data_IF_379162850170
#
_entry.id   IF_379162850170
#
_cell.length_a   1.000
_cell.length_b   1.000
_cell.length_c   1.000
_cell.angle_alpha   90.00
_cell.angle_beta   90.00
_cell.angle_gamma   90.00
#
_symmetry.space_group_name_H-M   'P 1'
#
loop_
_entity.id
_entity.type
_entity.pdbx_description
1 polymer ?
#
# COMPACT_ATOMS: atom_id res chain seq x y z
N UNK A 1 -27.62 14.03 -31.97
CA UNK A 1 -27.74 14.84 -33.83
C UNK A 1 -26.63 15.73 -34.73
N UNK A 2 -26.56 15.59 -35.67
CA UNK A 2 -25.32 16.10 -36.70
C UNK A 2 -25.60 17.11 -36.51
N UNK A 3 -24.85 18.75 -36.48
CA UNK A 3 -25.32 20.42 -36.62
C UNK A 3 -25.09 20.26 -37.96
N UNK A 4 -26.27 21.60 -38.23
CA UNK A 4 -26.13 22.16 -39.54
C UNK A 4 -24.74 22.87 -40.17
N UNK A 5 -24.83 22.80 -40.66
CA UNK A 5 -23.55 23.92 -41.61
C UNK A 5 -23.54 24.71 -40.52
N UNK A 6 -24.23 25.97 -40.73
CA UNK A 6 -24.17 27.46 -39.92
C UNK A 6 -23.86 27.13 -38.56
N UNK A 7 -24.57 26.01 -37.74
CA UNK A 7 -24.31 25.32 -36.24
C UNK A 7 -22.64 25.28 -36.00
N UNK A 8 -22.34 24.07 -36.99
CA UNK A 8 -20.86 24.17 -37.09
C UNK A 8 -19.85 25.17 -37.51
N UNK A 9 -20.02 26.15 -38.31
CA UNK A 9 -19.14 27.26 -38.36
C UNK A 9 -19.08 28.39 -36.97
N UNK A 10 -20.25 28.23 -36.18
CA UNK A 10 -20.81 28.79 -35.02
C UNK A 10 -19.71 28.40 -33.92
N UNK A 11 -19.80 27.26 -33.90
CA UNK A 11 -19.54 26.06 -33.12
C UNK A 11 -17.52 26.25 -33.36
N UNK A 12 -17.44 26.30 -34.50
CA UNK A 12 -15.59 26.35 -35.15
C UNK A 12 -15.02 27.40 -34.50
N UNK A 13 -15.98 28.37 -34.54
CA UNK A 13 -16.05 30.18 -34.43
C UNK A 13 -15.25 30.65 -32.77
N UNK A 14 -16.89 29.53 -32.09
CA UNK A 14 -16.36 29.67 -30.58
C UNK A 14 -14.95 29.26 -29.75
N UNK A 15 -14.56 27.66 -30.49
CA UNK A 15 -13.97 26.85 -30.05
C UNK A 15 -12.47 27.69 -30.74
N UNK A 16 -12.40 28.41 -31.18
CA UNK A 16 -11.39 29.28 -32.17
C UNK A 16 -10.80 30.45 -30.62
N UNK A 17 -12.01 31.25 -30.66
CA UNK A 17 -12.46 31.72 -29.63
C UNK A 17 -12.04 31.77 -28.43
N UNK A 18 -12.23 30.33 -28.10
CA UNK A 18 -11.53 29.85 -26.52
C UNK A 18 -10.02 29.57 -26.68
N UNK A 19 -9.83 29.06 -27.38
CA UNK A 19 -8.33 28.35 -27.75
C UNK A 19 -7.59 30.04 -27.93
N UNK A 20 -8.11 30.98 -28.28
CA UNK A 20 -7.00 32.44 -28.43
C UNK A 20 -7.58 32.78 -27.27
N UNK A 21 -8.83 32.93 -26.54
CA UNK A 21 -8.34 32.97 -24.90
C UNK A 21 -7.81 32.70 -23.85
N UNK A 22 -7.53 31.07 -24.02
CA UNK A 22 -6.36 30.35 -23.24
C UNK A 22 -5.19 30.69 -23.36
N UNK A 23 -4.90 30.95 -24.56
CA UNK A 23 -3.14 31.73 -24.78
C UNK A 23 -3.35 33.20 -24.14
N UNK A 24 -4.04 33.77 -24.54
CA UNK A 24 -3.55 35.55 -24.83
C UNK A 24 -4.38 36.12 -23.52
N UNK A 25 -4.79 35.20 -22.43
CA UNK A 25 -5.79 35.94 -20.90
C UNK A 25 -4.72 36.77 -20.23
N UNK A 26 -5.16 37.34 -19.99
CA UNK A 26 -4.72 38.68 -18.61
C UNK A 26 -5.32 39.16 -17.63
N UNK A 27 -5.30 38.75 -16.54
CA UNK A 27 -5.93 39.79 -15.52
C UNK A 27 -6.21 41.09 -15.83
N UNK A 28 -5.52 41.81 -16.35
CA UNK A 28 -5.46 43.50 -16.39
C UNK A 28 -6.75 43.54 -17.77
N UNK A 29 -7.26 42.40 -18.76
CA UNK A 29 -7.78 42.67 -19.52
C UNK A 29 -9.82 41.92 -19.33
N UNK A 30 -9.22 41.72 -17.98
CA UNK A 30 -10.79 41.07 -17.69
C UNK A 30 -10.86 41.07 -16.03
N UNK A 31 -10.85 42.26 -14.86
CA UNK A 31 -10.80 42.62 -13.69
C UNK A 31 -11.73 42.34 -13.27
N UNK A 32 -13.19 41.87 -14.03
CA UNK A 32 -14.21 41.07 -13.56
C UNK A 32 -14.06 39.37 -13.64
N UNK A 33 -13.30 38.94 -13.86
CA UNK A 33 -12.96 37.38 -14.01
C UNK A 33 -13.82 36.91 -14.88
N UNK A 34 -14.81 37.62 -16.08
CA UNK A 34 -15.50 36.99 -16.59
C UNK A 34 -15.33 35.86 -17.84
N UNK A 35 -14.42 36.40 -18.26
CA UNK A 35 -13.74 35.69 -19.76
C UNK A 35 -12.84 34.13 -19.07
N UNK A 36 -12.67 34.69 -18.03
CA UNK A 36 -11.88 33.46 -16.86
C UNK A 36 -12.83 32.42 -16.65
N UNK A 37 -14.09 32.71 -15.65
CA UNK A 37 -14.68 31.86 -15.32
C UNK A 37 -15.77 31.35 -16.29
N UNK A 38 -16.06 32.24 -17.57
CA UNK A 38 -16.46 31.42 -18.61
C UNK A 38 -15.95 30.55 -19.23
N UNK A 39 -14.56 30.38 -19.34
CA UNK A 39 -13.39 29.36 -19.85
C UNK A 39 -13.54 28.14 -19.15
N UNK A 40 -13.99 28.14 -17.71
CA UNK A 40 -14.41 27.13 -16.84
C UNK A 40 -15.10 26.52 -17.20
N UNK A 41 -16.78 27.19 -16.87
CA UNK A 41 -17.72 26.75 -17.21
C UNK A 41 -17.96 26.09 -18.62
N UNK A 42 -17.45 26.74 -19.82
CA UNK A 42 -17.38 25.74 -21.28
C UNK A 42 -17.03 24.40 -20.85
N UNK A 43 -15.46 24.06 -20.22
CA UNK A 43 -15.20 23.12 -19.94
C UNK A 43 -16.31 22.05 -18.91
N UNK A 44 -16.72 22.67 -18.28
CA UNK A 44 -17.32 21.62 -17.07
C UNK A 44 -19.18 21.69 -17.65
N UNK A 45 -19.51 22.60 -18.53
CA UNK A 45 -20.43 22.36 -19.64
C UNK A 45 -19.88 20.92 -21.10
N UNK A 46 -18.78 21.35 -21.59
CA UNK A 46 -18.40 19.80 -22.04
C UNK A 46 -17.74 18.86 -21.63
N UNK A 47 -17.54 18.70 -20.24
CA UNK A 47 -17.53 17.71 -19.22
C UNK A 47 -18.99 16.63 -19.03
N UNK A 48 -19.85 17.79 -18.81
CA UNK A 48 -21.32 17.05 -18.79
C UNK A 48 -21.85 15.94 -19.64
N UNK A 49 -21.74 17.01 -21.22
CA UNK A 49 -22.33 16.11 -22.73
C UNK A 49 -21.67 15.47 -23.23
N UNK A 50 -20.42 15.41 -22.10
CA UNK A 50 -19.15 14.40 -22.98
C UNK A 50 -18.37 13.52 -21.60
N UNK A 51 -19.10 12.47 -20.83
CA UNK A 51 -18.10 12.29 -19.71
C UNK A 51 -16.98 11.66 -19.52
N UNK A 52 -16.82 10.90 -20.52
CA UNK A 52 -15.80 10.09 -21.30
C UNK A 52 -14.49 10.81 -21.98
N UNK A 53 -14.63 12.43 -22.25
CA UNK A 53 -13.75 12.96 -22.61
C UNK A 53 -13.86 14.15 -22.17
N UNK A 54 -12.57 14.86 -21.06
CA UNK A 54 -11.85 15.60 -20.88
C UNK A 54 -11.87 16.76 -22.07
N UNK A 55 -12.54 18.18 -22.39
CA UNK A 55 -11.65 19.30 -23.10
C UNK A 55 -10.45 19.06 -22.77
N UNK A 56 -9.87 19.40 -22.00
CA UNK A 56 -8.74 19.34 -21.68
C UNK A 56 -7.39 18.94 -22.74
N UNK A 57 -8.26 17.73 -22.58
CA UNK A 57 -7.20 15.98 -23.65
C UNK A 57 -7.62 16.21 -25.12
N UNK A 58 -8.61 16.92 -25.46
CA UNK A 58 -8.82 16.96 -26.81
C UNK A 58 -7.61 18.67 -27.14
N UNK A 59 -7.59 19.19 -26.59
CA UNK A 59 -6.41 20.02 -27.09
C UNK A 59 -5.29 19.55 -27.46
N UNK A 60 -4.23 20.33 -28.25
CA UNK A 60 -3.01 19.46 -28.86
C UNK A 60 -1.78 19.84 -28.21
N UNK A 61 -1.05 18.90 -28.13
CA UNK A 61 -0.13 18.96 -26.90
C UNK A 61 0.82 20.13 -26.99
N UNK A 62 0.85 20.81 -28.66
CA UNK A 62 1.99 22.17 -29.50
C UNK A 62 0.94 22.90 -28.18
N UNK A 63 -0.37 23.15 -27.69
CA UNK A 63 -0.83 24.14 -27.13
C UNK A 63 -0.44 24.98 -25.71
N UNK A 64 -0.06 26.18 -25.80
CA UNK A 64 0.54 26.58 -24.48
C UNK A 64 -0.33 27.52 -24.04
N UNK A 65 -0.78 27.46 -22.60
CA UNK A 65 -2.57 28.40 -21.96
C UNK A 65 -1.36 29.41 -21.77
N UNK A 66 -1.61 30.58 -21.26
CA UNK A 66 -1.32 31.87 -20.54
C UNK A 66 -0.48 31.41 -19.31
N UNK A 67 0.30 31.98 -18.92
CA UNK A 67 1.11 32.04 -17.56
C UNK A 67 0.46 32.57 -16.39
N UNK A 68 -0.15 33.81 -16.73
CA UNK A 68 -1.66 34.15 -15.86
C UNK A 68 -2.95 33.00 -15.49
N UNK A 69 -2.94 32.53 -16.86
CA UNK A 69 -4.38 31.34 -16.26
C UNK A 69 -3.84 30.66 -15.19
N UNK A 70 -2.46 29.87 -15.64
CA UNK A 70 -1.99 28.82 -14.79
C UNK A 70 -1.72 29.45 -13.28
N UNK A 71 -1.03 30.25 -13.28
CA UNK A 71 -0.96 30.84 -12.01
C UNK A 71 -2.01 31.02 -11.30
N UNK A 72 -3.15 32.26 -11.56
CA UNK A 72 -4.53 31.93 -11.11
C UNK A 72 -5.32 30.33 -10.38
N UNK A 73 -5.56 30.11 -11.75
CA UNK A 73 -5.24 28.44 -11.15
C UNK A 73 -4.68 27.26 -10.05
N UNK A 74 -3.25 27.69 -10.08
CA UNK A 74 -2.63 27.31 -9.01
C UNK A 74 -3.07 27.88 -7.77
N UNK A 75 -3.21 29.32 -7.67
CA UNK A 75 -3.49 29.85 -6.58
C UNK A 75 -5.36 29.23 -6.48
N UNK A 76 -5.85 29.31 -7.03
CA UNK A 76 -7.65 28.60 -6.45
C UNK A 76 -7.44 27.40 -6.11
N UNK A 77 -6.82 27.08 -6.74
CA UNK A 77 -6.63 25.05 -6.21
C UNK A 77 -6.18 25.22 -4.87
N UNK A 78 -4.67 26.05 -4.34
CA UNK A 78 -3.95 26.05 -3.67
C UNK A 78 -4.74 26.33 -2.32
N UNK A 79 -5.67 27.42 -2.72
CA UNK A 79 -6.94 28.12 -1.61
C UNK A 79 -7.64 27.36 -1.75
N UNK A 80 -8.04 26.44 -2.24
CA UNK A 80 -9.74 25.64 -1.92
C UNK A 80 -9.11 24.71 -0.08
N UNK A 81 -9.96 25.54 0.27
CA UNK A 81 -10.41 24.97 1.76
C UNK A 81 -12.39 24.38 2.25
N UNK A 82 -12.12 23.21 2.98
CA UNK A 82 -13.47 22.78 3.03
C UNK A 82 -13.70 23.80 4.09
N UNK A 83 -15.04 24.58 4.24
CA UNK A 83 -15.54 25.72 5.06
C UNK A 83 -15.97 25.26 6.70
N UNK A 84 -16.98 23.81 6.19
CA UNK A 84 -17.35 23.43 7.41
C UNK A 84 -15.81 22.11 8.29
N UNK A 85 -14.47 22.54 7.89
CA UNK A 85 -13.65 21.39 8.25
C UNK A 85 -13.34 21.15 9.80
N UNK A 86 -13.55 22.15 10.56
CA UNK A 86 -13.71 21.76 11.94
C UNK A 86 -15.14 21.33 12.51
N UNK A 87 -16.00 21.32 11.93
CA UNK A 87 -17.06 20.96 11.97
C UNK A 87 -17.31 19.42 11.99
N UNK A 88 -16.89 19.00 10.46
CA UNK A 88 -16.47 17.82 10.30
C UNK A 88 -15.41 16.58 11.27
N UNK A 89 -14.60 17.53 11.40
CA UNK A 89 -13.34 17.10 12.48
C UNK A 89 -13.98 17.06 13.65
N UNK A 90 -15.10 17.34 13.99
CA UNK A 90 -15.50 17.44 15.80
C UNK A 90 -16.48 16.06 15.28
N UNK A 91 -17.15 15.78 14.30
CA UNK A 91 -18.04 14.57 14.07
C UNK A 91 -17.59 13.53 13.94
N UNK A 92 -15.97 13.54 13.63
CA UNK A 92 -14.70 12.36 13.22
C UNK A 92 -13.58 12.93 14.08
N UNK A 93 -13.65 12.89 15.28
CA UNK A 93 -12.54 13.28 16.52
C UNK A 93 -11.34 12.40 16.34
N UNK A 94 -11.26 11.08 15.92
CA UNK A 94 -10.73 9.88 15.53
C UNK A 94 -9.54 10.40 14.36
N UNK A 95 -10.16 11.25 13.45
CA UNK A 95 -9.53 11.83 11.83
C UNK A 95 -8.78 12.79 12.29
N UNK A 96 -9.42 13.83 13.39
CA UNK A 96 -8.28 14.70 13.17
C UNK A 96 -7.37 14.40 14.24
N UNK A 97 -7.15 13.94 15.46
CA UNK A 97 -6.12 13.23 16.59
C UNK A 97 -5.05 12.37 15.25
N UNK A 98 -5.32 11.29 14.43
CA UNK A 98 -4.31 10.69 13.26
C UNK A 98 -4.09 11.66 12.53
N UNK A 99 -4.20 12.60 12.47
CA UNK A 99 -3.82 13.95 11.22
C UNK A 99 -3.10 14.64 11.83
N UNK A 100 -3.00 15.36 13.25
CA UNK A 100 -2.71 15.99 14.08
C UNK A 100 -1.06 15.09 14.06
N UNK A 101 -1.67 14.05 14.61
CA UNK A 101 -0.62 12.51 15.09
C UNK A 101 0.80 12.20 13.63
N UNK A 102 -0.06 12.33 12.37
CA UNK A 102 1.07 12.31 11.23
C UNK A 102 0.42 10.42 11.46
N UNK A 103 -0.01 9.70 11.96
CA UNK A 103 -0.88 8.68 11.78
C UNK A 103 -1.49 8.24 10.44
N UNK A 104 -0.90 7.45 9.71
CA UNK A 104 -0.96 7.29 8.36
C UNK A 104 -2.53 6.32 8.37
N UNK A 105 -1.83 5.18 9.51
CA UNK A 105 -3.10 3.90 9.67
C UNK A 105 -4.30 4.44 10.48
N UNK A 106 -3.70 5.33 11.53
CA UNK A 106 -5.47 5.62 12.05
C UNK A 106 -5.99 6.71 11.07
N UNK A 107 -5.70 7.67 10.09
CA UNK A 107 -6.19 8.27 9.51
C UNK A 107 -6.92 7.27 8.24
N UNK A 108 -6.61 6.24 8.00
CA UNK A 108 -7.04 5.36 6.45
C UNK A 108 -8.37 4.95 7.73
N UNK A 109 -8.17 4.24 8.98
CA UNK A 109 -9.39 3.52 9.70
C UNK A 109 -10.04 4.46 9.64
N UNK A 110 -9.93 5.71 10.32
CA UNK A 110 -10.77 6.90 10.15
C UNK A 110 -11.99 7.48 9.02
N UNK A 111 -11.50 6.72 8.16
CA UNK A 111 -11.89 7.28 6.90
C UNK A 111 -12.86 6.49 6.12
N UNK A 112 -12.66 5.43 6.60
CA UNK A 112 -13.43 4.31 5.71
C UNK A 112 -15.24 4.57 6.47
N UNK A 113 -15.42 4.99 7.53
CA UNK A 113 -16.65 5.42 8.42
C UNK A 113 -17.17 6.74 7.52
N UNK A 114 -16.08 7.85 7.08
CA UNK A 114 -16.74 8.73 6.57
C UNK A 114 -16.99 8.97 5.12
N UNK A 115 -18.62 9.12 4.92
CA UNK A 115 -19.37 10.27 3.85
C UNK A 115 -18.98 11.62 3.58
N UNK A 116 -18.13 11.33 2.77
CA UNK A 116 -17.35 13.19 2.33
C UNK A 116 -17.99 13.46 0.93
N UNK A 117 -18.11 14.70 0.48
CA UNK A 117 -18.89 14.73 -0.81
C UNK A 117 -17.92 15.43 -1.85
N UNK A 118 -18.24 14.45 -3.19
CA UNK A 118 -17.25 14.50 -3.89
C UNK A 118 -17.06 16.19 -4.28
N UNK A 119 -15.59 16.23 -5.12
CA UNK A 119 -14.84 17.16 -5.14
C UNK A 119 -15.95 17.81 -6.39
N UNK A 120 -15.69 19.49 -6.57
CA UNK A 120 -16.50 20.56 -7.29
C UNK A 120 -16.21 19.89 -8.92
N UNK A 121 -17.38 20.62 -9.60
CA UNK A 121 -16.71 20.68 -11.05
C UNK A 121 -15.62 21.14 -11.47
N UNK A 122 -15.38 22.40 -11.00
CA UNK A 122 -14.19 23.62 -10.55
C UNK A 122 -12.93 23.07 -10.32
N UNK A 123 -13.10 21.78 -9.59
CA UNK A 123 -11.99 21.40 -9.01
C UNK A 123 -11.17 20.12 -10.16
N UNK A 124 -12.22 19.82 -10.45
CA UNK A 124 -11.88 19.08 -11.72
C UNK A 124 -11.16 19.09 -12.86
N UNK A 125 -12.37 20.56 -13.47
CA UNK A 125 -11.61 20.94 -14.36
C UNK A 125 -10.23 21.60 -14.00
N UNK A 126 -10.20 22.28 -13.01
CA UNK A 126 -8.65 22.97 -12.53
C UNK A 126 -7.68 21.98 -12.60
N UNK A 127 -7.98 20.76 -12.19
CA UNK A 127 -6.98 19.47 -11.97
C UNK A 127 -6.77 19.12 -13.38
N UNK A 128 -7.86 18.91 -14.16
CA UNK A 128 -7.70 18.13 -15.52
C UNK A 128 -6.55 19.57 -16.39
N UNK A 129 -6.83 20.71 -16.13
CA UNK A 129 -6.36 21.86 -16.98
C UNK A 129 -4.78 21.55 -16.62
N UNK A 130 -4.21 21.53 -14.96
CA UNK A 130 -2.88 21.36 -14.67
C UNK A 130 -2.29 20.46 -15.37
N UNK A 131 -2.94 19.35 -15.21
CA UNK A 131 -2.58 17.77 -15.46
C UNK A 131 -1.92 17.85 -16.72
N UNK A 132 -2.54 19.03 -17.30
CA UNK A 132 -1.94 18.92 -18.94
C UNK A 132 -1.10 20.00 -19.37
N UNK A 133 -1.30 21.17 -19.05
CA UNK A 133 -0.32 22.35 -19.05
C UNK A 133 0.56 23.10 -18.33
N UNK A 134 0.24 22.47 -17.32
CA UNK A 134 1.16 23.05 -16.19
C UNK A 134 1.17 21.51 -14.60
N UNK A 135 2.21 20.32 -15.20
CA UNK A 135 1.94 19.64 -14.17
C UNK A 135 3.00 20.13 -13.17
N UNK A 136 3.55 20.73 -12.97
CA UNK A 136 4.39 21.52 -11.74
C UNK A 136 3.48 22.62 -10.82
N UNK A 137 2.55 23.41 -11.86
CA UNK A 137 1.90 23.98 -11.26
C UNK A 137 0.74 23.00 -10.24
N UNK A 138 0.20 21.83 -10.46
CA UNK A 138 -0.42 20.87 -10.08
C UNK A 138 0.44 21.04 -8.69
N UNK A 139 1.59 19.94 -8.81
CA UNK A 139 2.06 20.16 -7.78
C UNK A 139 2.05 20.94 -6.62
N UNK A 140 2.64 22.33 -6.95
CA UNK A 140 2.58 23.80 -5.83
C UNK A 140 1.15 23.77 -5.63
N UNK A 141 0.22 23.64 -6.33
CA UNK A 141 -1.45 23.21 -5.46
C UNK A 141 -1.20 21.98 -4.44
N UNK A 142 -1.08 20.90 -4.94
CA UNK A 142 -1.08 20.03 -4.08
C UNK A 142 -0.19 20.48 -2.66
N UNK A 143 1.28 20.46 -2.75
CA UNK A 143 2.03 21.51 -1.80
C UNK A 143 1.32 21.60 -0.49
N UNK A 144 0.41 22.72 -0.92
CA UNK A 144 -0.05 24.30 -0.36
C UNK A 144 -1.12 23.45 0.64
N UNK A 145 -1.71 22.16 0.39
CA UNK A 145 -3.33 21.58 1.06
C UNK A 145 -3.01 21.37 2.23
N UNK A 146 -3.69 22.03 3.25
CA UNK A 146 -3.30 21.27 5.13
C UNK A 146 -4.68 20.66 5.84
N UNK A 147 -5.44 20.26 4.75
CA UNK A 147 -6.36 19.76 4.83
C UNK A 147 -6.84 18.38 4.44
N UNK A 148 -6.62 16.97 4.96
CA UNK A 148 -6.86 15.75 4.74
C UNK A 148 -7.76 15.21 3.48
N UNK A 149 -9.00 16.52 3.64
CA UNK A 149 -10.47 16.15 2.89
C UNK A 149 -10.34 16.80 1.23
N UNK A 150 -9.62 18.12 1.67
CA UNK A 150 -8.90 18.85 0.27
C UNK A 150 -7.86 17.61 -0.61
N UNK A 151 -7.08 16.86 0.19
CA UNK A 151 -6.20 16.33 -0.59
C UNK A 151 -6.82 15.14 -1.23
N UNK A 152 -7.79 14.45 -0.35
CA UNK A 152 -8.67 13.33 -0.62
C UNK A 152 -9.27 13.98 -2.02
N UNK A 153 -10.33 14.96 -2.02
CA UNK A 153 -10.76 15.21 -3.43
C UNK A 153 -10.15 15.64 -4.08
N UNK A 154 -8.73 16.05 -3.85
CA UNK A 154 -7.56 16.01 -5.38
C UNK A 154 -7.30 14.76 -5.65
N UNK A 155 -7.04 14.03 -5.14
CA UNK A 155 -6.67 12.29 -5.20
C UNK A 155 -7.44 11.91 -6.32
N UNK A 156 -8.96 11.97 -6.21
CA UNK A 156 -10.25 11.18 -6.93
C UNK A 156 -10.10 12.15 -7.71
N UNK A 157 -9.25 13.06 -8.42
CA UNK A 157 -9.66 14.05 -9.61
C UNK A 157 -8.52 13.20 -10.64
N UNK A 158 -7.28 12.38 -10.04
CA UNK A 158 -6.03 12.48 -10.62
C UNK A 158 -6.15 11.23 -11.29
N UNK A 159 -5.42 10.64 -12.20
CA UNK A 159 -5.03 8.86 -12.73
C UNK A 159 -4.40 8.55 -11.47
N UNK A 160 -4.18 6.95 -10.98
CA UNK A 160 -3.06 6.47 -10.48
C UNK A 160 -1.92 7.20 -10.50
N UNK A 161 -1.44 6.79 -11.79
CA UNK A 161 -0.31 7.22 -12.71
C UNK A 161 0.07 8.86 -12.23
N UNK A 162 -0.94 9.39 -12.56
CA UNK A 162 -0.67 11.44 -12.32
C UNK A 162 -0.69 11.42 -10.84
N UNK A 163 -1.31 10.79 -9.56
CA UNK A 163 -1.48 11.12 -8.06
C UNK A 163 0.11 10.37 -7.81
N UNK A 164 0.83 8.98 -8.20
CA UNK A 164 2.06 8.45 -7.69
C UNK A 164 3.19 9.71 -8.23
N UNK A 165 3.23 10.48 -9.26
CA UNK A 165 3.80 10.98 -9.82
C UNK A 165 4.13 12.47 -9.09
N UNK A 166 2.89 12.81 -8.67
CA UNK A 166 2.46 14.36 -8.06
C UNK A 166 2.77 14.21 -6.70
N UNK A 167 2.97 12.69 -6.17
CA UNK A 167 2.87 12.45 -4.77
C UNK A 167 4.70 12.09 -4.45
N UNK A 168 5.17 11.90 -5.78
CA UNK A 168 6.74 11.65 -5.29
C UNK A 168 7.55 12.95 -5.49
N UNK A 169 6.72 13.75 -6.25
CA UNK A 169 7.19 15.08 -6.61
C UNK A 169 7.39 16.52 -5.29
N UNK A 170 5.68 16.02 -4.52
CA UNK A 170 5.61 17.03 -3.80
C UNK A 170 5.91 16.80 -2.40
N UNK A 171 6.56 18.07 -1.22
CA UNK A 171 6.65 17.62 -0.10
C UNK A 171 5.58 17.22 1.03
N UNK A 172 4.24 17.50 0.23
CA UNK A 172 3.47 17.44 1.13
C UNK A 172 2.85 15.91 1.82
N UNK A 173 3.00 15.27 3.20
CA UNK A 173 2.91 13.81 3.70
C UNK A 173 1.45 13.59 3.36
N UNK A 174 0.70 14.80 4.02
CA UNK A 174 -1.12 14.10 3.40
C UNK A 174 -1.61 13.84 2.14
N UNK A 175 -0.76 14.19 1.09
CA UNK A 175 -1.00 14.05 -0.55
C UNK A 175 -0.20 12.11 -1.01
N UNK A 176 0.92 12.29 -0.14
CA UNK A 176 1.81 10.89 0.04
C UNK A 176 0.73 9.99 0.88
N UNK A 177 0.19 10.04 2.04
CA UNK A 177 -0.44 9.25 2.80
C UNK A 177 -1.62 8.90 1.51
N UNK A 178 -2.64 10.15 1.27
CA UNK A 178 -3.75 9.57 0.22
C UNK A 178 -3.45 9.12 -1.05
N UNK A 179 -2.24 9.29 -1.37
CA UNK A 179 -2.19 8.71 -2.46
C UNK A 179 -1.73 7.28 -2.34
N UNK A 180 -1.05 6.57 -1.06
CA UNK A 180 -0.88 5.26 -0.76
C UNK A 180 -2.30 4.86 -0.29
N UNK A 181 -2.95 5.46 0.42
CA UNK A 181 -4.77 4.88 1.27
C UNK A 181 -5.44 4.43 -0.74
N UNK A 182 -5.30 5.60 -1.75
CA UNK A 182 -6.02 5.18 -2.95
C UNK A 182 -5.34 3.93 -2.99
N UNK A 183 -3.90 3.48 -3.19
CA UNK A 183 -3.77 2.42 -4.01
C UNK A 183 -4.15 0.67 -3.24
N UNK A 184 -4.47 1.58 -2.11
CA UNK A 184 -4.37 0.09 -1.53
C UNK A 184 -6.15 -0.29 -1.31
N UNK A 185 -7.02 0.86 -1.63
CA UNK A 185 -8.59 0.46 -2.07
C UNK A 185 -8.59 -0.69 -2.74
N UNK A 186 -9.74 -1.09 -2.53
CA UNK A 186 -9.80 -2.35 -3.54
C UNK A 186 -11.37 -1.80 -4.59
N UNK A 187 -11.37 -2.73 -5.98
CA UNK A 187 -12.46 -2.27 -6.40
C UNK A 187 -11.76 -1.45 -8.11
N UNK A 188 -10.46 -0.95 -7.79
CA UNK A 188 -9.97 -0.42 -9.18
C UNK A 188 -10.39 -0.47 -10.84
N UNK A 189 -10.75 -0.22 -11.22
CA UNK A 189 -10.83 -0.81 -12.84
C UNK A 189 -9.92 -1.00 -13.38
N UNK A 190 -9.58 -2.11 -14.79
CA UNK A 190 -8.39 -2.61 -15.13
C UNK A 190 -7.79 -1.32 -15.97
N UNK A 191 -8.91 0.06 -16.36
CA UNK A 191 -8.11 0.98 -17.48
C UNK A 191 -6.72 1.72 -16.43
N UNK A 192 -6.83 1.50 -14.65
CA UNK A 192 -6.04 2.28 -14.08
C UNK A 192 -4.75 1.66 -13.78
N UNK A 193 -4.31 0.66 -14.55
CA UNK A 193 -2.69 -0.05 -14.31
C UNK A 193 -1.73 0.45 -13.79
N UNK A 194 -1.20 0.53 -12.57
CA UNK A 194 -0.04 1.65 -12.36
C UNK A 194 0.97 0.42 -12.61
N UNK A 195 2.26 1.18 -13.11
CA UNK A 195 3.20 1.27 -13.81
C UNK A 195 4.10 0.85 -12.52
N UNK A 196 4.40 -0.08 -12.37
CA UNK A 196 5.50 -1.57 -11.17
C UNK A 196 6.65 0.22 -10.43
N UNK A 197 7.27 0.66 -12.32
CA UNK A 197 8.08 1.63 -11.73
C UNK A 197 7.92 3.29 -11.19
N UNK A 198 6.68 3.66 -11.37
CA UNK A 198 6.04 4.80 -10.83
C UNK A 198 5.69 4.61 -9.42
N UNK A 199 5.08 3.30 -9.09
CA UNK A 199 5.13 2.38 -7.31
C UNK A 199 6.42 2.80 -6.92
N UNK A 200 7.42 2.21 -7.43
CA UNK A 200 8.84 2.35 -6.73
C UNK A 200 9.58 3.26 -6.71
N UNK A 201 9.42 4.62 -7.86
CA UNK A 201 9.50 5.65 -7.34
C UNK A 201 8.70 6.20 -6.62
N UNK A 202 7.59 6.35 -6.17
CA UNK A 202 6.82 6.60 -4.88
C UNK A 202 7.42 6.47 -3.78
N UNK A 203 7.60 5.14 -3.65
CA UNK A 203 8.39 4.30 -2.50
C UNK A 203 9.50 4.48 -1.93
N UNK A 204 10.35 5.02 -3.13
CA UNK A 204 11.73 5.14 -2.76
C UNK A 204 11.54 6.68 -2.30
N UNK A 205 10.82 7.69 -2.89
CA UNK A 205 10.65 9.00 -1.99
C UNK A 205 10.02 8.82 -0.40
N UNK A 206 9.28 8.12 -0.20
CA UNK A 206 8.67 8.06 0.85
C UNK A 206 9.40 7.47 2.58
N UNK A 207 10.24 6.34 1.78
CA UNK A 207 11.23 6.17 2.39
C UNK A 207 12.82 7.01 2.95
N UNK A 208 12.38 7.61 1.89
CA UNK A 208 13.55 8.76 2.89
C UNK A 208 13.66 9.76 4.06
N UNK A 209 11.84 9.64 4.36
CA UNK A 209 11.74 10.30 5.75
C UNK A 209 11.22 9.27 6.54
N UNK A 210 12.00 8.91 7.79
CA UNK A 210 11.91 8.13 8.11
C UNK A 210 10.28 7.43 9.05
N UNK A 211 10.05 8.72 9.13
CA UNK A 211 8.72 8.80 9.83
C UNK A 211 7.98 8.75 8.97
N UNK A 212 8.22 9.22 7.78
CA UNK A 212 6.04 8.51 6.49
C UNK A 212 6.80 7.20 6.39
N UNK A 213 7.83 6.16 5.59
CA UNK A 213 8.48 5.55 5.71
C UNK A 213 7.34 4.16 6.86
N UNK A 214 8.04 4.69 7.64
CA UNK A 214 7.23 3.62 9.41
C UNK A 214 5.61 4.05 9.34
N UNK A 215 5.02 5.10 9.46
CA UNK A 215 3.67 5.01 9.13
C UNK A 215 2.95 4.38 7.64
N UNK A 216 3.75 4.10 6.43
CA UNK A 216 3.30 3.64 5.48
C UNK A 216 3.40 2.02 5.06
N UNK A 217 4.54 2.20 6.02
CA UNK A 217 4.96 0.33 6.22
C UNK A 217 4.02 -0.29 7.37
N UNK A 218 3.10 0.61 7.97
CA UNK A 218 2.36 0.01 9.62
C UNK A 218 0.79 -0.08 8.90
N UNK A 219 0.63 0.83 7.36
CA UNK A 219 -0.36 0.51 6.48
C UNK A 219 -0.67 0.15 6.00
N UNK A 220 0.34 -0.68 5.09
CA UNK A 220 0.52 -1.66 4.08
C UNK A 220 0.43 -3.23 5.03
N UNK A 221 1.28 -2.94 6.31
CA UNK A 221 1.35 -4.16 6.93
C UNK A 221 -0.03 -4.87 7.73
N UNK A 222 -0.88 -3.79 8.26
CA UNK A 222 -1.61 -4.05 8.86
C UNK A 222 -3.05 -4.70 7.80
N UNK A 223 -3.00 -4.38 6.36
CA UNK A 223 -4.04 -4.85 5.47
C UNK A 223 -3.08 -5.42 3.97
N UNK A 224 -2.62 -6.63 4.72
CA UNK A 224 -1.77 -7.36 3.47
C UNK A 224 -2.71 -7.79 2.69
N UNK A 225 -3.88 -8.50 2.39
CA UNK A 225 -4.90 -8.42 1.54
C UNK A 225 -5.31 -7.14 0.49
N UNK A 226 -4.98 -5.93 0.95
CA UNK A 226 -5.29 -4.87 0.18
C UNK A 226 -4.10 -4.32 -1.28
N UNK A 227 -2.60 -4.91 -1.03
CA UNK A 227 -2.02 -5.20 -1.74
C UNK A 227 -1.39 -5.92 -2.33
N UNK A 228 -2.04 -7.07 -2.45
CA UNK A 228 -1.73 -8.28 -3.57
C UNK A 228 -1.00 -8.09 -4.68
N UNK A 229 -2.26 -6.97 -5.20
CA UNK A 229 -1.45 -6.48 -6.47
C UNK A 229 -0.37 -5.44 -6.75
N UNK A 230 0.07 -4.67 -5.67
CA UNK A 230 1.12 -4.42 -5.61
C UNK A 230 2.35 -4.64 -5.24
N UNK A 231 2.24 -6.44 -4.56
CA UNK A 231 3.38 -7.07 -4.06
C UNK A 231 4.76 -7.46 -5.26
N UNK A 232 4.42 -7.26 -6.47
CA UNK A 232 5.26 -7.09 -7.47
C UNK A 232 6.43 -5.46 -6.94
N UNK A 233 5.88 -4.85 -7.30
CA UNK A 233 6.70 -3.26 -7.09
C UNK A 233 6.89 -3.09 -5.44
N UNK A 234 6.39 -3.25 -4.27
CA UNK A 234 6.82 -3.64 -3.02
C UNK A 234 8.27 -4.29 -3.18
N UNK A 235 8.10 -5.43 -3.70
CA UNK A 235 9.30 -6.31 -3.10
C UNK A 235 10.39 -5.99 -4.60
N UNK A 236 10.47 -5.29 -5.66
CA UNK A 236 11.33 -4.75 -6.25
C UNK A 236 12.25 -3.55 -5.39
N UNK A 237 10.91 -2.71 -5.09
CA UNK A 237 11.50 -1.32 -4.39
C UNK A 237 12.32 -2.07 -2.72
N UNK A 238 11.67 -3.01 -2.56
CA UNK A 238 12.33 -3.60 -0.80
C UNK A 238 13.78 -4.31 -1.34
N UNK A 239 13.84 -4.67 -2.17
CA UNK A 239 15.31 -5.34 -3.14
C UNK A 239 16.26 -4.35 -3.27
N UNK A 240 16.34 -3.38 -3.43
CA UNK A 240 17.16 -2.56 -4.29
C UNK A 240 17.60 -1.47 -3.15
N UNK A 241 16.36 -1.29 -1.40
CA UNK A 241 16.32 -0.44 -0.62
C UNK A 241 17.36 -0.27 0.58
N UNK A 242 17.58 0.28 1.36
CA UNK A 242 18.89 0.40 2.69
C UNK A 242 18.22 -0.32 3.20
N UNK A 243 19.43 -0.62 3.99
CA UNK A 243 19.39 -1.42 5.31
C UNK A 243 17.91 -1.21 6.30
N UNK A 244 18.50 0.61 6.57
CA UNK A 244 17.40 0.64 7.78
C UNK A 244 15.79 0.79 6.95
N UNK A 245 15.69 0.97 5.83
CA UNK A 245 14.07 0.89 5.09
C UNK A 245 13.65 -0.91 5.38
N UNK A 246 14.40 -1.50 4.95
CA UNK A 246 14.15 -3.28 5.06
C UNK A 246 13.91 -3.54 6.74
N UNK A 247 14.66 -2.93 7.29
CA UNK A 247 14.35 -3.27 8.36
C UNK A 247 13.38 -2.51 9.20
N UNK A 248 12.72 -1.71 9.08
CA UNK A 248 11.42 -0.74 9.37
C UNK A 248 10.16 -2.24 8.62
N UNK A 249 10.51 -2.33 7.48
CA UNK A 249 9.21 -3.10 7.06
C UNK A 249 9.45 -4.48 7.20
N UNK A 250 10.23 -4.70 7.04
CA UNK A 250 10.62 -6.70 8.00
C UNK A 250 9.82 -6.78 9.65
N UNK A 251 9.91 -6.01 10.12
CA UNK A 251 10.04 -5.43 11.59
C UNK A 251 8.29 -5.36 12.09
N UNK A 252 7.98 -4.53 11.21
CA UNK A 252 6.19 -4.26 10.84
C UNK A 252 5.31 -5.88 10.81
N UNK A 253 6.30 -6.74 9.95
CA UNK A 253 5.51 -7.80 8.96
C UNK A 253 4.67 -8.29 10.91
N UNK A 254 3.01 -8.26 10.32
CA UNK A 254 2.35 -9.07 11.62
C UNK A 254 2.52 -10.49 11.33
N UNK A 255 3.23 -11.91 12.39
CA UNK A 255 2.41 -12.75 12.27
C UNK A 255 1.27 -13.41 12.64
N UNK A 256 0.83 -14.18 11.74
CA UNK A 256 -0.51 -14.70 12.14
C UNK A 256 -0.68 -16.38 12.33
N UNK A 257 -1.27 -16.80 12.86
CA UNK A 257 -1.64 -18.72 12.71
C UNK A 257 -2.47 -18.50 11.67
N UNK A 258 -2.26 -19.76 10.61
CA UNK A 258 -2.83 -19.79 9.20
C UNK A 258 -3.99 -21.58 9.29
N UNK A 259 -4.00 -21.79 10.86
CA UNK A 259 -5.15 -22.73 10.66
C UNK A 259 -6.60 -22.81 10.74
N UNK A 260 -7.02 -21.26 10.01
CA UNK A 260 -8.25 -21.19 9.78
C UNK A 260 -8.19 -21.01 7.81
N UNK A 261 -9.62 -20.75 7.28
CA UNK A 261 -9.27 -21.08 5.50
C UNK A 261 -9.04 -19.42 5.28
N UNK A 262 -9.16 -18.46 5.74
CA UNK A 262 -8.87 -17.01 5.24
C UNK A 262 -7.72 -16.51 5.90
N UNK A 263 -6.68 -17.63 6.75
CA UNK A 263 -5.02 -16.80 6.69
C UNK A 263 -4.15 -17.92 5.61
N UNK A 264 -5.10 -19.10 4.95
CA UNK A 264 -4.37 -19.63 4.29
C UNK A 264 -4.28 -18.66 2.83
N UNK A 265 -4.86 -17.84 2.64
CA UNK A 265 -4.95 -16.82 1.45
C UNK A 265 -3.76 -15.69 1.31
N UNK A 266 -3.84 -15.30 2.76
CA UNK A 266 -3.05 -14.09 3.54
C UNK A 266 -1.81 -15.03 3.24
N UNK A 267 -1.22 -16.42 3.77
CA UNK A 267 0.12 -16.69 3.48
C UNK A 267 0.77 -17.24 2.38
N UNK A 268 -0.05 -17.30 1.44
CA UNK A 268 -0.25 -17.17 -0.50
C UNK A 268 0.52 -16.09 -1.08
N UNK A 269 -0.45 -15.11 -0.12
CA UNK A 269 0.07 -13.61 -0.83
C UNK A 269 1.34 -13.30 -0.06
N UNK A 270 2.26 -13.29 1.02
CA UNK A 270 2.95 -13.29 1.62
C UNK A 270 4.11 -14.15 1.17
N UNK A 271 3.98 -14.88 1.04
CA UNK A 271 4.70 -15.89 0.06
C UNK A 271 4.81 -16.11 -1.05
N UNK A 272 4.32 -15.19 -2.27
CA UNK A 272 4.34 -14.95 -3.64
C UNK A 272 5.43 -13.44 -3.28
N UNK A 273 4.98 -12.63 -2.31
CA UNK A 273 5.78 -11.03 -2.32
C UNK A 273 6.83 -11.65 -1.81
N UNK A 274 7.45 -12.56 -0.60
CA UNK A 274 9.06 -12.72 -0.72
C UNK A 274 9.41 -13.29 -1.54
N UNK A 275 9.03 -14.90 -2.50
CA UNK A 275 9.39 -15.11 -2.89
C UNK A 275 10.34 -13.77 -4.37
N UNK A 276 9.24 -12.81 -4.99
CA UNK A 276 9.44 -11.90 -5.46
C UNK A 276 10.72 -11.39 -4.88
N UNK A 277 10.62 -11.01 -3.78
CA UNK A 277 11.88 -10.44 -3.05
C UNK A 277 13.01 -10.91 -2.98
N UNK A 278 13.05 -12.65 -2.80
CA UNK A 278 13.91 -13.17 -2.95
C UNK A 278 14.78 -13.36 -4.35
N UNK A 279 13.97 -13.43 -4.86
CA UNK A 279 14.78 -13.70 -6.64
C UNK A 279 15.21 -11.90 -6.70
N UNK A 280 15.20 -10.96 -6.63
CA UNK A 280 16.02 -9.79 -6.36
C UNK A 280 16.44 -9.64 -5.62
N UNK A 281 16.12 -9.40 -4.31
CA UNK A 281 17.26 -9.23 -3.45
C UNK A 281 18.61 -9.72 -3.38
N UNK A 282 19.68 -8.68 -2.86
CA UNK A 282 21.09 -9.23 -2.82
C UNK A 282 21.06 -10.53 -1.57
N UNK A 283 22.30 -10.68 -1.61
CA UNK A 283 22.52 -12.09 -0.11
C UNK A 283 22.35 -11.63 0.86
N UNK A 284 22.78 -10.34 1.11
CA UNK A 284 22.87 -9.40 2.59
C UNK A 284 21.61 -9.22 3.25
N UNK A 285 20.91 -8.62 1.66
CA UNK A 285 19.80 -8.03 2.03
C UNK A 285 18.56 -8.98 2.40
N UNK A 286 19.05 -10.36 2.15
CA UNK A 286 17.58 -11.51 1.98
C UNK A 286 18.10 -12.19 3.39
N UNK A 287 19.14 -12.25 3.43
CA UNK A 287 19.58 -12.58 5.15
C UNK A 287 19.52 -11.89 6.06
N UNK A 288 19.59 -10.15 5.90
CA UNK A 288 19.01 -9.08 7.04
C UNK A 288 17.34 -9.29 6.97
N UNK A 289 16.78 -9.36 5.89
CA UNK A 289 15.03 -9.61 5.93
C UNK A 289 14.38 -10.94 6.72
N UNK A 290 14.93 -11.99 6.36
CA UNK A 290 14.97 -13.04 6.88
C UNK A 290 15.04 -13.40 8.46
N UNK A 291 16.56 -12.91 8.74
CA UNK A 291 16.60 -13.21 10.10
C UNK A 291 15.33 -12.17 11.02
N UNK A 292 15.25 -10.97 10.55
CA UNK A 292 14.31 -10.50 11.34
C UNK A 292 12.64 -10.99 11.33
N UNK A 293 12.27 -11.91 10.61
CA UNK A 293 11.21 -12.80 10.28
C UNK A 293 11.24 -13.75 11.13
N UNK A 294 12.74 -14.34 11.02
CA UNK A 294 13.06 -15.30 11.98
C UNK A 294 12.88 -15.02 13.56
N UNK A 295 13.66 -14.11 13.55
CA UNK A 295 13.52 -14.06 15.17
C UNK A 295 11.88 -13.46 15.58
N UNK A 296 11.41 -12.37 14.69
CA UNK A 296 9.95 -12.29 15.18
C UNK A 296 9.14 -13.64 15.28
N UNK A 297 9.18 -14.68 14.48
CA UNK A 297 8.42 -16.29 14.44
C UNK A 297 9.16 -16.53 15.69
N UNK A 298 10.10 -16.75 16.19
CA UNK A 298 10.88 -17.64 17.68
C UNK A 298 10.04 -16.71 18.51
N UNK A 299 9.85 -15.19 18.70
CA UNK A 299 9.42 -14.60 19.70
C UNK A 299 7.62 -14.25 19.46
N UNK A 300 6.94 -14.99 18.25
CA UNK A 300 5.67 -15.26 18.08
C UNK A 300 5.20 -16.27 19.07
N UNK A 301 5.96 -17.69 19.48
CA UNK A 301 5.86 -18.65 19.83
C UNK A 301 4.29 -18.98 19.79
N UNK A 302 3.50 -18.72 18.35
CA UNK A 302 2.48 -19.51 17.96
C UNK A 302 1.26 -19.29 18.84
N UNK A 303 1.50 -18.11 19.48
CA UNK A 303 0.33 -17.29 20.25
C UNK A 303 0.29 -17.58 21.74
N UNK A 304 1.15 -18.41 22.33
CA UNK A 304 0.73 -19.12 23.47
C UNK A 304 1.81 -18.61 24.54
N UNK A 305 2.23 -17.09 24.40
CA UNK A 305 2.59 -16.75 25.54
C UNK A 305 1.23 -15.81 26.20
N UNK A 306 0.43 -15.44 25.77
CA UNK A 306 -0.84 -15.08 26.35
C UNK A 306 -1.77 -15.86 27.29
N UNK A 307 -1.94 -15.80 28.59
CA UNK A 307 -3.01 -17.18 29.15
C UNK A 307 -3.93 -16.99 28.78
N UNK A 308 -4.39 -18.26 29.37
CA UNK A 308 -5.40 -19.31 28.70
C UNK A 308 -5.18 -19.54 27.04
N UNK A 309 -4.03 -18.88 25.93
CA UNK A 309 -4.29 -19.83 25.11
C UNK A 309 -3.40 -21.26 24.59
N UNK A 310 -3.98 -22.01 24.76
CA UNK A 310 -3.09 -22.86 23.58
C UNK A 310 -3.07 -24.02 22.75
N UNK A 311 -2.40 -24.69 22.36
CA UNK A 311 -2.34 -25.11 21.00
C UNK A 311 -2.72 -26.76 21.07
N UNK A 312 -3.53 -27.03 20.40
CA UNK A 312 -4.35 -28.60 19.99
C UNK A 312 -4.18 -29.13 18.83
N UNK A 313 -3.45 -28.38 17.74
CA UNK A 313 -2.56 -29.09 16.62
C UNK A 313 -1.46 -28.43 16.31
N UNK A 314 -0.67 -28.80 15.10
CA UNK A 314 0.36 -28.23 14.57
C UNK A 314 0.13 -26.78 14.58
N UNK A 315 0.94 -25.97 14.14
CA UNK A 315 0.19 -24.41 13.97
C UNK A 315 1.11 -24.10 12.99
N UNK A 316 0.54 -23.29 11.72
CA UNK A 316 1.40 -23.05 10.88
C UNK A 316 1.55 -21.16 10.51
N UNK A 317 2.35 -20.41 10.37
CA UNK A 317 2.26 -19.25 10.72
C UNK A 317 2.30 -18.45 8.83
N UNK A 318 1.90 -17.41 8.72
CA UNK A 318 2.13 -16.83 6.92
C UNK A 318 3.38 -16.75 6.77
N UNK A 319 4.28 -17.08 7.18
CA UNK A 319 5.87 -16.78 6.71
C UNK A 319 6.51 -17.90 6.74
N UNK A 320 5.76 -19.05 7.40
CA UNK A 320 6.55 -20.50 7.92
C UNK A 320 7.55 -20.93 6.29
N UNK A 321 7.01 -20.77 5.68
CA UNK A 321 8.02 -21.39 3.68
C UNK A 321 9.06 -19.77 3.69
N UNK A 322 9.21 -19.01 3.90
CA UNK A 322 10.47 -18.25 4.03
C UNK A 322 11.20 -18.44 5.29
N UNK A 323 10.78 -18.99 6.16
CA UNK A 323 11.98 -19.27 7.05
C UNK A 323 12.40 -20.94 7.02
N UNK A 324 11.72 -22.03 5.97
CA UNK A 324 12.40 -22.70 5.16
C UNK A 324 13.53 -22.30 4.80
N UNK A 325 13.15 -21.16 3.59
CA UNK A 325 14.17 -20.78 3.03
C UNK A 325 15.33 -20.27 3.27
N UNK A 326 15.05 -19.23 4.54
CA UNK A 326 16.39 -19.13 5.46
C UNK A 326 16.99 -19.90 6.34
N UNK A 327 16.59 -21.02 6.99
CA UNK A 327 17.11 -21.76 7.37
C UNK A 327 18.18 -22.74 6.14
N UNK A 328 17.63 -22.99 5.13
CA UNK A 328 18.47 -23.42 4.04
C UNK A 328 19.22 -23.02 3.20
N UNK A 329 19.42 -21.16 3.26
CA UNK A 329 20.57 -20.49 2.77
C UNK A 329 21.45 -19.90 3.86
N UNK A 330 21.08 -19.88 5.02
CA UNK A 330 21.49 -19.33 5.88
C UNK A 330 22.22 -19.68 7.32
N UNK A 331 21.73 -20.97 7.11
CA UNK A 331 22.60 -21.78 8.04
C UNK A 331 23.43 -23.08 7.65
N UNK A 332 24.28 -22.93 8.22
CA UNK A 332 25.54 -24.49 7.61
C UNK A 332 24.71 -25.71 8.27
N UNK A 333 25.25 -26.65 7.34
CA UNK A 333 24.63 -28.06 7.25
C UNK A 333 24.53 -29.04 8.75
N UNK A 334 25.60 -28.50 9.65
CA UNK A 334 26.06 -28.97 10.89
C UNK A 334 25.17 -28.34 11.80
N UNK A 335 24.68 -26.96 11.69
CA UNK A 335 24.12 -25.81 11.98
C UNK A 335 22.32 -26.48 11.96
N UNK A 336 22.02 -26.71 11.21
CA UNK A 336 20.91 -27.21 10.40
C UNK A 336 20.80 -28.52 11.36
N UNK A 337 21.09 -29.34 11.62
CA UNK A 337 21.14 -31.07 12.26
C UNK A 337 21.11 -30.54 13.51
N UNK A 338 21.91 -30.24 13.86
CA UNK A 338 22.13 -29.58 15.50
C UNK A 338 20.74 -29.37 16.12
N UNK A 339 20.19 -28.26 15.49
CA UNK A 339 18.72 -27.34 15.54
C UNK A 339 17.49 -28.81 15.85
N UNK A 340 17.69 -29.53 14.53
CA UNK A 340 16.59 -30.46 14.29
C UNK A 340 17.18 -31.80 15.59
N UNK A 341 18.29 -31.90 15.93
CA UNK A 341 18.43 -33.34 16.48
C UNK A 341 18.22 -32.69 18.10
N UNK A 342 18.32 -31.12 18.07
CA UNK A 342 17.97 -30.48 19.67
C UNK A 342 16.43 -30.53 19.76
N UNK A 343 15.63 -30.25 18.83
CA UNK A 343 14.32 -30.40 19.03
C UNK A 343 13.52 -31.86 19.22
N UNK A 344 14.25 -32.37 18.55
CA UNK A 344 14.01 -34.01 18.51
C UNK A 344 14.17 -34.47 19.71
N UNK A 345 15.34 -34.40 20.74
CA UNK A 345 15.41 -34.64 21.81
C UNK A 345 14.74 -33.81 23.04
N UNK A 346 14.31 -33.07 22.55
CA UNK A 346 13.39 -32.15 23.46
C UNK A 346 11.85 -32.54 23.42
N UNK A 347 11.14 -32.79 21.97
CA UNK A 347 10.12 -33.46 22.32
C UNK A 347 10.26 -35.22 22.58
N UNK A 348 10.95 -35.98 22.50
CA UNK A 348 11.36 -36.95 23.48
C UNK A 348 11.29 -37.50 24.34
N UNK A 349 12.12 -35.88 25.29
CA UNK A 349 11.93 -35.80 26.47
C UNK A 349 10.78 -35.01 27.34
N UNK A 350 9.54 -34.76 26.75
CA UNK A 350 8.44 -34.30 27.23
C UNK A 350 8.02 -35.35 28.13
N UNK A 351 7.98 -36.50 28.06
CA UNK A 351 7.29 -37.64 29.09
C UNK A 351 8.02 -37.60 30.03
N UNK A 352 9.52 -37.10 30.58
CA UNK A 352 9.97 -36.93 31.68
C UNK A 352 9.78 -35.68 32.60
N UNK A 353 9.20 -34.67 31.58
CA UNK A 353 8.67 -33.51 32.31
C UNK A 353 7.25 -33.27 32.80
N UNK A 354 7.14 -32.98 34.32
CA UNK A 354 5.87 -32.45 35.04
C UNK A 354 4.70 -31.22 34.19
N UNK A 355 3.53 -31.75 33.70
CA UNK A 355 2.87 -30.10 33.19
C UNK A 355 2.08 -29.86 34.68
N UNK A 356 1.59 -28.62 34.35
CA UNK A 356 0.48 -27.91 35.37
C UNK A 356 -1.01 -28.74 34.63
N UNK A 357 -0.89 -29.38 33.17
CA UNK A 357 -2.11 -29.79 32.69
C UNK A 357 -1.65 -30.43 31.72
N UNK A 358 -2.83 -31.21 31.28
CA UNK A 358 -2.82 -31.56 29.89
C UNK A 358 -2.69 -30.62 29.09
N UNK A 359 -3.39 -29.54 28.80
CA UNK A 359 -3.30 -28.43 27.89
C UNK A 359 -2.00 -27.73 28.09
N UNK A 360 -1.19 -27.73 28.72
CA UNK A 360 0.00 -27.22 28.66
C UNK A 360 1.20 -28.12 27.79
N UNK A 361 0.72 -29.53 28.41
CA UNK A 361 1.26 -30.67 27.61
C UNK A 361 1.65 -30.47 26.34
N UNK A 362 0.03 -30.37 25.39
CA UNK A 362 -0.40 -30.46 24.47
C UNK A 362 0.69 -29.49 23.52
N UNK A 363 0.04 -27.97 24.32
CA UNK A 363 0.59 -27.05 23.87
C UNK A 363 2.16 -27.02 23.50
N UNK A 364 3.23 -27.42 24.71
CA UNK A 364 4.37 -27.79 24.37
C UNK A 364 4.49 -28.43 23.05
N UNK A 365 4.31 -29.79 23.13
CA UNK A 365 4.39 -30.38 22.18
C UNK A 365 4.07 -30.05 20.90
N UNK A 366 2.78 -29.34 20.52
CA UNK A 366 2.47 -28.94 19.47
C UNK A 366 3.36 -27.89 18.83
N UNK A 367 4.11 -27.51 19.98
CA UNK A 367 5.03 -25.83 19.32
C UNK A 367 6.40 -26.95 18.48
N UNK A 368 6.89 -27.40 19.75
CA UNK A 368 8.04 -28.48 19.27
C UNK A 368 7.75 -28.53 18.42
N UNK A 369 6.42 -29.18 17.48
CA UNK A 369 6.18 -30.14 16.39
C UNK A 369 6.50 -28.97 15.16
N UNK A 370 5.74 -27.97 15.43
CA UNK A 370 5.66 -26.83 14.68
C UNK A 370 6.94 -26.32 14.11
N UNK A 371 7.78 -25.81 14.96
CA UNK A 371 9.09 -25.42 14.88
C UNK A 371 9.75 -26.77 14.02
N UNK A 372 9.84 -28.24 14.43
CA UNK A 372 10.45 -28.93 14.25
C UNK A 372 9.94 -28.82 12.51
N UNK A 373 8.79 -28.61 11.90
CA UNK A 373 8.16 -29.11 10.55
C UNK A 373 9.66 -28.39 10.04
N UNK A 374 9.46 -26.70 9.96
CA UNK A 374 10.44 -25.97 9.32
C UNK A 374 11.76 -25.69 9.00
N UNK A 375 12.33 -26.72 10.33
CA UNK A 375 13.48 -27.23 9.95
C UNK A 375 13.96 -28.16 9.35
N UNK A 376 12.93 -29.72 9.38
CA UNK A 376 13.22 -30.83 8.60
C UNK A 376 12.59 -30.09 6.83
N UNK A 377 11.90 -29.34 6.95
CA UNK A 377 11.77 -28.69 5.56
C UNK A 377 13.06 -28.17 4.84
N UNK A 378 13.99 -27.20 5.67
CA UNK A 378 14.72 -26.92 5.15
C UNK A 378 15.94 -27.64 4.73
N UNK A 379 15.98 -29.09 5.26
CA UNK A 379 16.86 -30.18 5.05
C UNK A 379 16.57 -30.77 3.56
N UNK A 380 15.02 -31.05 3.53
CA UNK A 380 14.54 -31.87 2.43
C UNK A 380 14.35 -31.19 1.04
N UNK A 381 14.24 -29.93 1.26
CA UNK A 381 13.83 -28.90 -0.08
C UNK A 381 15.44 -28.95 -0.81
N UNK A 382 15.17 -29.93 -1.68
CA UNK A 382 16.10 -30.09 -2.92
C UNK A 382 17.09 -28.78 -2.98
N UNK A 383 15.88 -27.73 -3.69
CA UNK A 383 16.67 -26.49 -4.53
C UNK A 383 15.72 -25.64 -3.47
N UNK A 384 16.47 -24.24 -3.28
CA UNK A 384 15.81 -22.96 -3.16
C UNK A 384 14.79 -22.59 -3.90
N UNK A 385 14.53 -22.95 -5.47
CA UNK A 385 13.59 -22.80 -6.18
C UNK A 385 12.17 -23.54 -5.79
N UNK A 386 12.02 -24.49 -5.00
CA UNK A 386 11.16 -25.59 -5.13
C UNK A 386 10.20 -25.37 -3.73
N UNK A 387 10.44 -24.25 -2.96
CA UNK A 387 10.32 -23.81 -1.83
C UNK A 387 8.88 -23.38 -1.30
N UNK A 388 7.84 -22.98 -2.92
CA UNK A 388 6.61 -22.91 -2.70
C UNK A 388 5.91 -24.39 -2.72
N UNK A 389 5.41 -24.39 -1.62
CA UNK A 389 5.12 -26.26 -1.23
C UNK A 389 3.54 -26.03 -1.62
N UNK A 390 3.38 -27.22 -2.61
CA UNK A 390 2.42 -28.19 -2.60
C UNK A 390 1.74 -28.27 -1.15
N UNK A 391 0.93 -28.06 -0.68
CA UNK A 391 0.56 -27.92 0.81
C UNK A 391 0.51 -29.35 0.99
N UNK A 392 0.15 -30.32 0.08
CA UNK A 392 0.64 -32.07 0.55
C UNK A 392 1.89 -31.85 0.87
N UNK A 393 2.81 -31.83 0.82
CA UNK A 393 4.48 -31.66 1.01
C UNK A 393 4.18 -31.58 2.69
N UNK A 394 3.91 -30.55 3.12
CA UNK A 394 3.28 -29.65 4.92
C UNK A 394 2.55 -30.66 5.51
N UNK A 395 1.53 -31.34 5.09
CA UNK A 395 0.64 -32.77 5.47
C UNK A 395 1.05 -33.88 6.03
N UNK A 396 2.16 -34.49 4.96
CA UNK A 396 2.85 -35.79 5.49
C UNK A 396 3.82 -35.74 6.71
N UNK A 397 3.90 -34.99 7.20
CA UNK A 397 4.72 -34.78 8.23
C UNK A 397 3.93 -35.10 9.72
N UNK A 398 2.94 -34.56 9.45
CA UNK A 398 1.86 -34.20 10.78
C UNK A 398 1.20 -35.95 11.57
N UNK A 399 1.76 -36.83 11.09
CA UNK A 399 1.16 -37.86 11.85
C UNK A 399 2.02 -39.17 12.43
N UNK A 400 2.61 -38.14 13.53
CA UNK A 400 3.11 -38.49 14.39
C UNK A 400 2.20 -39.39 15.98
N UNK A 401 1.98 -40.11 15.82
CA UNK A 401 1.53 -40.83 17.08
C UNK A 401 1.42 -40.54 18.73
N UNK A 402 0.47 -40.17 19.40
CA UNK A 402 0.36 -39.31 20.81
C UNK A 402 0.95 -40.55 21.66
N UNK A 403 2.45 -39.68 21.91
CA UNK A 403 3.25 -40.34 23.54
C UNK A 403 1.68 -40.40 24.34
N UNK A 404 1.95 -41.53 25.35
CA UNK A 404 1.49 -41.33 26.73
C UNK A 404 2.09 -40.80 27.70
N UNK A 405 1.94 -39.36 27.82
CA UNK A 405 2.53 -38.47 28.70
C UNK A 405 1.95 -38.16 30.36
N UNK A 406 2.90 -38.05 30.93
CA UNK A 406 2.04 -37.86 32.34
C UNK A 406 1.82 -36.60 32.76
N UNK A 407 0.42 -36.22 33.65
CA UNK A 407 -0.03 -35.42 34.15
C UNK A 407 -0.12 -35.21 35.47
N UNK A 408 -0.22 -34.00 36.18
CA UNK A 408 -0.55 -34.24 37.99
C UNK A 408 -2.18 -34.16 37.92
#
# INVERSE_FOLDING_TARGET
MKPTENEFVEWVSLFAWFKRQLAEWAKKNDDKDISFTALLLISVFFQAYTPRKSLWKLLSDDFSASEEIVSNLVSLLAGVQISDYETTMMQCPELKLAEDAGDWLGMDEALHSLDFPAPTLFQKSATEFLEKFSPLGLQKAASSHKQILVVLHQQMLMSKARALRTASETDNTLFRFATLSSLLTRGCSDSDKVESSDLVGFLNVVSQNPHEWLMAVKMMNATTDRWSELSGAISSFLASSDTAALKVFFSSVVIKSCNARKAADERKQLTAFLKAFYEQASSESRELAFSILHEKWLEWCFETKQEGKYLFQVNFSNIDFALIVYAKECFEISRLLEVIDKLEKEIWSLHLKWFESVLSCKTTWFMLHSKLIVYQGARDVGSVSDWTGDENKALLWGDKSYLALKWR
#
